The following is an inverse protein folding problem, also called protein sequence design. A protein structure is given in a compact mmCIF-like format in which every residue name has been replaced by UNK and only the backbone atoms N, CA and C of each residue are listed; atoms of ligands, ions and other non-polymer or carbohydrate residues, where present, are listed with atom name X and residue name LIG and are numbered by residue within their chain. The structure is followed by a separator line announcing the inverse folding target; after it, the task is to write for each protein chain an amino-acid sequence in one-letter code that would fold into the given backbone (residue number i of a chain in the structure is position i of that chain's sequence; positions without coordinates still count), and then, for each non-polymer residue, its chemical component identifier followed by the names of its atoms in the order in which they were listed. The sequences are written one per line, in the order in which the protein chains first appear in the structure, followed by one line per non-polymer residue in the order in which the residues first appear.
data_IF_779904350682
#
_entry.id   IF_779904350682
#
_cell.length_a   1.000
_cell.length_b   1.000
_cell.length_c   1.000
_cell.angle_alpha   90.00
_cell.angle_beta   90.00
_cell.angle_gamma   90.00
#
_symmetry.space_group_name_H-M   'P 1'
#
loop_
_entity.id
_entity.type
_entity.pdbx_description
1 polymer ?
#
# COMPACT_ATOMS: atom_id res chain seq x y z
N UNK A 1 26.76 1.21 -15.41
CA UNK A 1 25.93 -0.04 -15.14
C UNK A 1 27.42 -1.23 -15.75
N UNK A 2 27.77 -2.19 -14.62
CA UNK A 2 28.81 -3.06 -14.78
C UNK A 2 28.90 -4.03 -16.21
N UNK A 3 29.53 -4.37 -17.00
CA UNK A 3 30.34 -4.75 -18.19
C UNK A 3 29.05 -6.36 -18.40
N UNK A 4 29.40 -6.99 -16.51
CA UNK A 4 28.40 -8.34 -16.22
C UNK A 4 26.75 -8.31 -16.57
N UNK A 5 26.43 -6.69 -16.49
CA UNK A 5 25.14 -6.35 -16.31
C UNK A 5 24.49 -7.05 -17.75
N UNK A 6 25.66 -5.74 -18.68
CA UNK A 6 25.21 -6.11 -19.81
C UNK A 6 25.20 -7.34 -21.12
N UNK A 7 26.03 -8.44 -20.51
CA UNK A 7 26.26 -8.94 -21.12
C UNK A 7 24.92 -10.18 -20.67
N UNK A 8 24.63 -10.13 -19.45
CA UNK A 8 23.47 -10.71 -19.03
C UNK A 8 21.74 -10.55 -20.09
N UNK A 9 21.78 -9.09 -20.16
CA UNK A 9 20.70 -8.58 -20.43
C UNK A 9 21.12 -8.65 -22.39
N UNK A 10 22.52 -8.94 -22.49
CA UNK A 10 22.48 -9.15 -24.06
C UNK A 10 21.58 -10.62 -24.54
N UNK A 11 22.41 -11.68 -23.61
CA UNK A 11 21.93 -13.06 -23.84
C UNK A 11 20.38 -13.24 -23.98
N UNK A 12 20.04 -12.52 -22.76
CA UNK A 12 18.20 -12.69 -22.95
C UNK A 12 17.68 -11.59 -23.90
N UNK A 13 18.53 -10.69 -24.18
CA UNK A 13 17.40 -10.54 -25.40
C UNK A 13 17.97 -11.40 -26.88
N UNK A 14 18.89 -12.08 -27.13
CA UNK A 14 19.04 -13.57 -27.82
C UNK A 14 18.26 -14.21 -27.80
N UNK A 15 18.19 -14.60 -26.57
CA UNK A 15 17.11 -15.38 -26.09
C UNK A 15 15.16 -15.57 -26.60
N UNK A 16 15.42 -14.39 -27.42
CA UNK A 16 13.95 -13.52 -27.48
C UNK A 16 13.89 -14.12 -29.02
N UNK A 17 15.07 -14.38 -29.43
CA UNK A 17 14.60 -14.71 -30.93
C UNK A 17 14.85 -16.31 -30.81
N UNK A 18 15.23 -17.26 -30.06
CA UNK A 18 15.15 -18.67 -29.92
C UNK A 18 13.85 -19.33 -30.36
N UNK A 19 14.54 -20.45 -30.86
CA UNK A 19 13.26 -22.31 -30.99
C UNK A 19 13.49 -22.72 -30.06
N UNK A 20 12.41 -23.11 -29.13
CA UNK A 20 12.08 -23.90 -27.99
C UNK A 20 13.03 -24.56 -27.53
N UNK A 21 13.44 -25.39 -28.41
CA UNK A 21 14.80 -26.37 -28.31
C UNK A 21 16.22 -25.48 -27.89
N UNK A 22 16.30 -24.39 -28.21
CA UNK A 22 17.61 -23.35 -28.45
C UNK A 22 17.41 -22.69 -26.71
N UNK A 23 16.34 -22.01 -26.67
CA UNK A 23 15.72 -22.26 -25.29
C UNK A 23 16.06 -22.48 -24.27
N UNK A 24 15.13 -23.69 -24.32
CA UNK A 24 15.36 -24.76 -23.06
C UNK A 24 16.76 -25.51 -23.03
N UNK A 25 17.73 -25.64 -23.49
CA UNK A 25 18.99 -26.00 -24.21
C UNK A 25 19.99 -24.84 -23.05
N UNK A 26 19.35 -23.82 -23.20
CA UNK A 26 20.21 -22.75 -22.45
C UNK A 26 19.73 -22.63 -21.23
N UNK A 27 18.56 -22.72 -20.88
CA UNK A 27 17.92 -22.58 -19.44
C UNK A 27 18.75 -24.03 -18.55
N UNK A 28 17.95 -25.35 -19.23
CA UNK A 28 19.12 -26.12 -18.85
C UNK A 28 20.70 -25.91 -18.49
N UNK A 29 21.17 -25.34 -19.30
CA UNK A 29 22.70 -24.75 -19.23
C UNK A 29 23.16 -23.78 -17.70
N UNK A 30 22.53 -22.92 -17.88
CA UNK A 30 21.96 -22.22 -16.55
C UNK A 30 21.81 -22.62 -15.17
N UNK A 31 21.33 -23.96 -15.09
CA UNK A 31 20.43 -24.79 -14.03
C UNK A 31 21.51 -25.91 -14.02
N UNK A 32 22.50 -25.89 -14.94
CA UNK A 32 23.69 -26.89 -14.17
C UNK A 32 24.82 -26.11 -14.19
N UNK A 33 25.07 -25.15 -14.52
CA UNK A 33 25.99 -23.85 -13.90
C UNK A 33 25.67 -23.47 -12.65
N UNK A 34 24.41 -23.27 -12.20
CA UNK A 34 24.11 -23.03 -10.90
C UNK A 34 24.41 -24.08 -10.18
N UNK A 35 23.97 -25.31 -10.37
CA UNK A 35 24.31 -26.50 -9.48
C UNK A 35 25.59 -26.50 -9.21
N UNK A 36 26.71 -26.71 -10.23
CA UNK A 36 27.99 -26.91 -10.61
C UNK A 36 29.09 -26.10 -9.45
N UNK A 37 28.30 -24.34 -10.04
CA UNK A 37 29.29 -23.39 -9.23
C UNK A 37 28.08 -22.66 -8.26
N UNK A 38 28.85 -23.11 -6.97
CA UNK A 38 28.24 -22.11 -5.87
C UNK A 38 28.20 -20.59 -5.75
N UNK A 39 29.38 -20.40 -6.45
CA UNK A 39 29.35 -18.99 -6.08
C UNK A 39 28.81 -17.98 -7.72
N UNK A 40 28.76 -19.10 -8.84
CA UNK A 40 27.80 -18.48 -9.84
C UNK A 40 26.62 -18.79 -9.75
N UNK A 41 25.68 -18.60 -8.59
CA UNK A 41 24.15 -18.98 -8.48
C UNK A 41 23.73 -17.96 -8.74
N UNK A 42 23.51 -17.22 -7.62
CA UNK A 42 22.81 -15.84 -7.89
C UNK A 42 22.84 -15.47 -9.16
N UNK A 43 23.91 -15.00 -9.95
CA UNK A 43 24.30 -14.87 -11.32
C UNK A 43 22.91 -15.56 -12.57
N UNK A 44 23.33 -16.75 -12.08
CA UNK A 44 22.35 -17.76 -13.22
C UNK A 44 21.12 -17.50 -12.76
N UNK A 45 20.79 -17.14 -11.80
CA UNK A 45 19.01 -16.95 -11.05
C UNK A 45 18.77 -15.84 -11.97
N UNK A 46 19.30 -14.55 -11.97
CA UNK A 46 19.28 -13.32 -12.64
C UNK A 46 19.54 -13.82 -13.77
N UNK A 47 20.12 -14.57 -14.56
CA UNK A 47 20.15 -14.42 -16.04
C UNK A 47 18.74 -15.36 -16.81
N UNK A 48 18.47 -16.33 -15.89
CA UNK A 48 17.38 -16.88 -16.34
C UNK A 48 16.10 -16.07 -16.12
N UNK A 49 15.89 -15.04 -14.86
CA UNK A 49 14.80 -14.39 -15.03
C UNK A 49 14.73 -13.39 -15.57
N UNK A 50 15.90 -12.97 -16.79
CA UNK A 50 16.06 -11.84 -17.22
C UNK A 50 15.87 -12.94 -19.00
N UNK A 51 16.03 -13.98 -19.27
CA UNK A 51 15.77 -15.06 -19.98
C UNK A 51 14.11 -15.36 -20.54
N UNK A 52 13.93 -15.67 -19.11
CA UNK A 52 12.13 -15.44 -18.62
C UNK A 52 11.12 -14.34 -18.85
N UNK A 53 11.79 -13.66 -19.06
CA UNK A 53 10.87 -11.78 -19.01
C UNK A 53 11.30 -11.74 -21.12
N UNK A 54 11.66 -12.31 -21.25
CA UNK A 54 11.50 -12.72 -23.19
C UNK A 54 10.63 -13.95 -23.50
N UNK A 55 10.22 -14.75 -22.67
CA UNK A 55 9.57 -16.19 -23.05
C UNK A 55 8.10 -15.57 -24.14
N UNK A 56 8.40 -16.03 -25.47
CA UNK A 56 7.41 -15.39 -26.49
C UNK A 56 6.39 -16.86 -26.93
N UNK A 57 6.90 -17.91 -26.23
CA UNK A 57 5.98 -19.21 -26.95
C UNK A 57 4.57 -19.15 -26.46
N UNK A 58 3.85 -18.45 -25.21
CA UNK A 58 2.86 -18.30 -24.68
C UNK A 58 1.71 -17.65 -25.64
N UNK A 59 2.13 -17.00 -26.86
CA UNK A 59 1.35 -16.04 -27.19
C UNK A 59 0.22 -16.04 -28.44
N UNK A 60 1.17 -17.03 -29.19
CA UNK A 60 0.65 -17.26 -30.77
C UNK A 60 -0.23 -18.62 -30.84
N UNK A 61 -1.28 -18.96 -30.61
CA UNK A 61 -1.93 -19.93 -31.10
C UNK A 61 -1.99 -21.54 -30.53
N UNK A 62 -2.91 -22.48 -30.99
CA UNK A 62 -2.69 -23.25 -30.11
C UNK A 62 -1.80 -24.68 -30.84
N UNK A 63 -0.11 -23.92 -31.05
CA UNK A 63 0.41 -25.02 -31.32
C UNK A 63 1.19 -26.32 -30.46
N UNK A 64 1.31 -27.84 -31.06
CA UNK A 64 2.28 -28.36 -30.12
C UNK A 64 3.40 -27.66 -29.27
N UNK A 65 4.47 -27.04 -29.92
CA UNK A 65 5.45 -26.05 -28.75
C UNK A 65 4.82 -25.45 -27.76
N UNK A 66 3.82 -24.76 -27.70
CA UNK A 66 3.09 -23.75 -27.01
C UNK A 66 2.82 -24.70 -25.56
N UNK A 67 2.22 -25.83 -26.09
CA UNK A 67 1.82 -27.08 -25.14
C UNK A 67 2.93 -27.65 -24.24
N UNK A 68 3.67 -27.91 -25.24
CA UNK A 68 5.06 -28.46 -24.67
C UNK A 68 5.52 -27.74 -23.83
N UNK A 69 6.34 -26.82 -24.41
CA UNK A 69 6.84 -26.02 -23.46
C UNK A 69 6.08 -24.71 -21.72
N UNK A 70 4.99 -24.89 -22.23
CA UNK A 70 4.05 -24.76 -20.83
C UNK A 70 4.08 -26.12 -19.56
N UNK A 71 3.91 -27.13 -20.42
CA UNK A 71 4.44 -28.46 -18.98
C UNK A 71 5.41 -28.67 -19.03
N UNK A 72 6.35 -28.74 -19.96
CA UNK A 72 8.20 -28.71 -19.27
C UNK A 72 8.67 -27.92 -18.75
N UNK A 73 7.94 -26.61 -18.68
CA UNK A 73 7.64 -25.58 -17.84
C UNK A 73 7.54 -25.41 -16.05
N UNK A 74 6.17 -26.49 -15.81
CA UNK A 74 5.26 -26.64 -14.81
C UNK A 74 6.12 -27.80 -14.07
N UNK A 75 6.60 -29.31 -15.25
CA UNK A 75 6.87 -30.48 -14.61
C UNK A 75 8.10 -30.36 -14.59
N UNK A 76 9.12 -29.11 -14.96
CA UNK A 76 10.80 -29.76 -15.10
C UNK A 76 11.38 -28.66 -14.18
N UNK A 77 11.09 -27.49 -14.83
CA UNK A 77 11.85 -26.22 -14.82
C UNK A 77 11.41 -25.43 -13.15
N UNK A 78 9.99 -25.59 -12.85
CA UNK A 78 9.68 -25.11 -11.72
C UNK A 78 10.26 -26.26 -10.82
N UNK A 79 9.98 -27.29 -10.46
CA UNK A 79 10.43 -28.06 -9.43
C UNK A 79 12.07 -27.97 -9.04
N UNK A 80 12.74 -27.66 -10.50
CA UNK A 80 14.05 -27.31 -10.56
C UNK A 80 14.32 -26.34 -9.99
N UNK A 81 13.76 -25.21 -9.60
CA UNK A 81 14.14 -24.11 -9.07
C UNK A 81 13.69 -23.77 -7.81
N UNK A 82 12.72 -24.93 -7.40
CA UNK A 82 11.99 -25.12 -5.75
C UNK A 82 12.77 -26.19 -5.12
N UNK A 83 13.37 -26.86 -5.75
CA UNK A 83 13.92 -28.14 -5.20
C UNK A 83 15.59 -28.37 -4.45
N UNK A 84 15.73 -26.40 -4.08
CA UNK A 84 16.79 -25.98 -3.70
C UNK A 84 17.21 -25.36 -2.12
N UNK A 85 17.61 -26.39 -1.77
CA UNK A 85 18.23 -25.78 -0.04
C UNK A 85 19.14 -25.14 0.06
N UNK A 86 18.97 -23.92 -0.34
CA UNK A 86 19.77 -22.72 -0.63
C UNK A 86 19.35 -21.45 0.57
N UNK A 87 19.74 -21.53 1.89
CA UNK A 87 19.22 -20.49 2.79
C UNK A 87 19.40 -19.01 2.91
N UNK A 88 20.68 -18.43 1.76
CA UNK A 88 20.20 -16.88 1.60
C UNK A 88 20.15 -16.56 -0.27
N UNK A 89 20.00 -17.66 -1.07
CA UNK A 89 19.79 -17.51 -2.52
C UNK A 89 18.25 -17.90 -2.63
N UNK A 90 17.55 -18.35 -1.92
CA UNK A 90 16.47 -18.55 -2.36
C UNK A 90 15.50 -17.69 -2.80
N UNK A 91 15.49 -16.18 -1.73
CA UNK A 91 14.62 -15.40 -2.10
C UNK A 91 14.85 -14.76 -3.42
N UNK A 92 15.61 -14.73 -4.41
CA UNK A 92 15.61 -14.27 -5.87
C UNK A 92 15.14 -15.81 -6.61
N UNK A 93 14.92 -16.91 -6.43
CA UNK A 93 14.87 -18.48 -6.92
C UNK A 93 13.08 -18.10 -6.73
N UNK A 94 12.80 -17.07 -5.85
CA UNK A 94 10.77 -17.25 -5.56
C UNK A 94 10.32 -16.25 -6.29
N UNK A 95 11.30 -14.58 -7.04
CA UNK A 95 11.21 -14.34 -8.20
C UNK A 95 10.86 -14.69 -9.38
N UNK A 96 12.36 -15.43 -8.95
CA UNK A 96 11.87 -16.11 -10.78
C UNK A 96 10.90 -17.22 -10.92
N UNK A 97 10.84 -17.64 -10.02
CA UNK A 97 9.77 -19.00 -10.20
C UNK A 97 8.23 -18.19 -9.95
N UNK A 98 8.12 -17.17 -9.42
CA UNK A 98 6.61 -16.47 -9.70
C UNK A 98 6.89 -15.84 -11.28
N UNK A 99 7.49 -15.30 -12.08
CA UNK A 99 7.88 -15.02 -13.03
C UNK A 99 7.51 -16.12 -14.36
N UNK A 100 7.64 -17.21 -13.57
CA UNK A 100 7.33 -18.73 -14.27
C UNK A 100 5.80 -19.15 -14.14
N UNK A 101 5.59 -18.21 -12.83
CA UNK A 101 4.13 -19.21 -13.07
C UNK A 101 3.04 -18.54 -13.70
N UNK A 102 3.76 -17.30 -14.12
CA UNK A 102 2.96 -15.94 -14.63
C UNK A 102 2.80 -16.56 -16.57
N UNK A 103 3.33 -17.20 -16.77
CA UNK A 103 3.15 -17.95 -17.79
C UNK A 103 2.18 -19.11 -17.94
N UNK A 104 1.63 -19.43 -16.72
CA UNK A 104 0.85 -20.52 -16.70
C UNK A 104 -0.70 -20.01 -16.44
N UNK A 105 -1.74 -20.85 -16.47
CA UNK A 105 -2.91 -20.38 -16.27
C UNK A 105 -3.36 -20.18 -14.86
N UNK A 106 -4.03 -19.37 -14.38
CA UNK A 106 -4.48 -18.82 -13.43
C UNK A 106 -4.52 -19.98 -12.05
N UNK A 107 -5.28 -21.25 -12.84
CA UNK A 107 -6.14 -22.52 -12.07
C UNK A 107 -4.91 -23.21 -11.67
N UNK A 108 -3.61 -22.68 -12.12
CA UNK A 108 -2.44 -24.14 -11.85
C UNK A 108 -1.36 -22.90 -10.80
N UNK A 109 -1.26 -21.56 -11.35
CA UNK A 109 -0.21 -20.54 -10.99
C UNK A 109 -0.84 -20.43 -9.54
N UNK A 110 -2.22 -20.30 -8.98
CA UNK A 110 -2.82 -19.74 -7.93
C UNK A 110 -2.46 -20.21 -6.70
N UNK A 111 -2.62 -21.89 -6.51
CA UNK A 111 -1.85 -22.45 -5.47
C UNK A 111 -0.54 -22.46 -5.34
N UNK A 112 0.35 -22.41 -6.29
CA UNK A 112 1.64 -22.23 -5.99
C UNK A 112 2.04 -20.49 -5.60
N UNK A 113 1.30 -19.66 -6.00
CA UNK A 113 0.99 -18.53 -5.13
C UNK A 113 1.41 -18.46 -3.61
N UNK A 114 0.21 -19.35 -3.35
CA UNK A 114 -0.31 -19.55 -1.91
C UNK A 114 1.03 -19.95 -1.18
N UNK A 115 1.82 -21.02 -2.17
CA UNK A 115 2.86 -21.79 -0.81
C UNK A 115 4.37 -20.96 -1.25
N UNK A 116 4.52 -19.46 -1.83
CA UNK A 116 5.76 -18.96 -2.15
C UNK A 116 5.31 -17.87 -1.72
N UNK A 117 4.35 -17.06 -1.48
CA UNK A 117 4.23 -15.67 -0.79
C UNK A 117 4.91 -16.09 0.61
N UNK A 118 3.74 -16.82 1.41
CA UNK A 118 4.17 -16.85 2.87
C UNK A 118 5.57 -17.56 2.99
N UNK A 119 6.65 -17.99 1.69
CA UNK A 119 7.79 -18.43 2.06
C UNK A 119 8.63 -17.27 2.49
N UNK A 120 8.57 -16.23 1.17
CA UNK A 120 9.58 -14.83 1.12
C UNK A 120 8.91 -14.23 2.35
N UNK A 121 7.78 -14.06 2.53
CA UNK A 121 7.29 -13.48 3.78
C UNK A 121 8.06 -13.71 5.09
N UNK A 122 8.03 -15.53 5.03
CA UNK A 122 8.65 -15.62 6.24
C UNK A 122 10.11 -14.56 6.52
N UNK A 123 10.95 -14.89 5.13
CA UNK A 123 12.06 -13.83 5.86
C UNK A 123 12.11 -12.68 6.02
N UNK A 124 11.11 -11.76 6.00
CA UNK A 124 10.57 -10.82 6.65
C UNK A 124 10.69 -10.68 8.24
N UNK A 125 10.39 -11.80 8.93
CA UNK A 125 11.52 -11.73 10.45
C UNK A 125 12.49 -12.41 10.65
N UNK A 126 13.33 -12.51 9.56
CA UNK A 126 14.74 -12.60 9.89
C UNK A 126 15.87 -11.58 10.85
N UNK A 127 16.75 -12.48 11.67
CA UNK A 127 17.32 -11.22 12.43
C UNK A 127 18.43 -10.52 11.43
N UNK A 128 18.56 -10.93 10.38
CA UNK A 128 19.92 -9.87 9.54
C UNK A 128 18.69 -9.63 8.76
N UNK A 129 19.15 -8.13 8.57
CA UNK A 129 18.48 -6.90 7.89
C UNK A 129 18.80 -7.14 6.55
N UNK A 130 19.78 -7.83 6.12
CA UNK A 130 20.34 -7.78 4.59
C UNK A 130 19.23 -8.96 3.96
N UNK A 131 18.81 -9.95 4.66
CA UNK A 131 17.64 -10.96 4.09
C UNK A 131 16.08 -10.54 4.50
N UNK A 132 15.70 -9.68 5.03
CA UNK A 132 14.70 -8.85 4.84
C UNK A 132 14.49 -7.81 4.10
N UNK A 133 15.44 -6.86 3.66
CA UNK A 133 15.63 -5.86 2.65
C UNK A 133 15.71 -7.02 1.52
N UNK A 134 15.90 -8.04 1.30
CA UNK A 134 16.08 -9.13 -0.03
C UNK A 134 14.53 -9.59 -0.05
N UNK A 135 14.02 -10.07 0.64
CA UNK A 135 12.88 -10.42 0.99
C UNK A 135 11.52 -9.27 0.56
N UNK A 136 11.78 -7.82 0.94
CA UNK A 136 10.93 -6.50 0.85
C UNK A 136 11.51 -6.44 -0.81
N UNK A 137 12.67 -6.55 -1.41
CA UNK A 137 12.93 -6.59 -2.70
C UNK A 137 12.03 -7.70 -3.15
N UNK A 138 12.02 -9.22 -3.23
CA UNK A 138 11.65 -9.84 -3.97
C UNK A 138 10.10 -9.70 -3.91
N UNK A 139 9.10 -9.92 -2.73
CA UNK A 139 7.72 -9.31 -2.78
C UNK A 139 7.24 -8.28 -3.59
N UNK A 140 8.11 -6.85 -3.56
CA UNK A 140 7.92 -6.29 -4.67
C UNK A 140 7.98 -6.42 -6.31
N UNK A 141 9.23 -7.18 -6.61
CA UNK A 141 9.46 -7.62 -8.15
C UNK A 141 8.60 -9.02 -7.98
N UNK A 142 7.89 -9.73 -7.16
CA UNK A 142 6.67 -10.39 -7.48
C UNK A 142 5.57 -9.79 -7.89
N UNK A 143 4.96 -8.75 -7.01
CA UNK A 143 3.71 -7.90 -7.04
C UNK A 143 4.56 -7.11 -8.87
N UNK A 144 5.14 -6.71 -8.97
CA UNK A 144 5.21 -6.11 -10.14
C UNK A 144 5.59 -7.07 -11.46
N UNK A 145 5.67 -8.47 -11.50
CA UNK A 145 5.81 -9.30 -12.24
C UNK A 145 4.12 -9.98 -12.87
N UNK A 146 3.29 -10.20 -11.14
CA UNK A 146 1.76 -10.56 -11.15
C UNK A 146 0.75 -9.16 -11.54
N UNK A 147 1.67 -8.18 -11.06
CA UNK A 147 0.18 -7.09 -11.45
C UNK A 147 -0.31 -6.82 -9.51
N UNK A 148 -0.79 -5.42 -9.35
CA UNK A 148 -1.39 -5.23 -8.19
C UNK A 148 -2.66 -5.52 -8.04
N UNK A 149 -3.26 -6.34 -9.20
CA UNK A 149 -4.46 -7.05 -8.73
C UNK A 149 -4.31 -8.55 -7.58
N UNK A 150 -2.92 -8.34 -7.55
CA UNK A 150 -2.38 -9.81 -6.28
C UNK A 150 -2.05 -8.95 -5.21
N UNK A 151 -1.52 -7.72 -5.08
CA UNK A 151 -1.78 -7.30 -3.68
C UNK A 151 -2.29 -7.27 -2.84
N UNK A 152 -4.06 -7.44 -2.86
CA UNK A 152 -4.62 -7.84 -1.40
C UNK A 152 -4.37 -9.46 -1.06
N UNK A 153 -3.76 -10.07 -1.60
CA UNK A 153 -3.09 -11.95 -1.43
C UNK A 153 -1.79 -11.57 -0.76
N UNK A 154 -1.05 -10.73 -1.26
CA UNK A 154 0.27 -10.42 -1.00
C UNK A 154 0.30 -10.19 0.34
N UNK A 155 -0.43 -9.08 0.54
CA UNK A 155 -0.32 -8.36 1.80
C UNK A 155 -0.86 -9.00 2.89
N UNK A 156 -2.16 -9.81 2.94
CA UNK A 156 -2.72 -10.67 3.69
C UNK A 156 -1.87 -11.51 4.16
N UNK A 157 -1.23 -12.07 3.51
CA UNK A 157 -0.32 -13.00 3.42
C UNK A 157 1.00 -12.28 4.58
N UNK A 158 1.26 -11.14 4.70
CA UNK A 158 2.28 -10.29 4.92
C UNK A 158 1.94 -10.20 6.55
N UNK A 159 1.26 -9.70 6.36
CA UNK A 159 -0.29 -9.87 7.83
C UNK A 159 -0.30 -10.57 8.96
N UNK A 160 -0.14 -11.68 8.45
CA UNK A 160 -0.49 -13.20 8.68
C UNK A 160 0.67 -13.14 9.80
N UNK A 161 2.41 -13.13 9.11
CA UNK A 161 3.13 -13.37 9.66
C UNK A 161 3.82 -12.59 10.79
N UNK A 162 2.78 -11.48 11.02
CA UNK A 162 3.39 -10.73 12.16
C UNK A 162 1.99 -10.58 13.45
N UNK A 163 2.45 -11.29 14.30
CA UNK A 163 1.67 -10.93 15.36
C UNK A 163 0.54 -9.19 15.48
N UNK A 164 -0.31 -9.58 15.85
CA UNK A 164 -1.35 -7.91 15.74
C UNK A 164 -0.22 -7.14 17.61
N UNK A 165 -0.52 -6.01 17.52
CA UNK A 165 0.24 -5.27 19.01
C UNK A 165 1.72 -5.21 18.37
N UNK A 166 2.18 -6.32 19.36
CA UNK A 166 3.68 -6.50 19.04
C UNK A 166 4.93 -6.29 18.70
N UNK A 167 4.40 -6.40 16.89
CA UNK A 167 5.14 -6.71 15.80
C UNK A 167 4.19 -5.39 14.80
N UNK A 168 3.65 -4.90 15.05
CA UNK A 168 3.33 -3.57 14.33
C UNK A 168 4.45 -2.71 13.83
N UNK A 169 5.05 -2.39 14.30
CA UNK A 169 6.66 -1.36 14.39
C UNK A 169 7.23 -2.15 13.11
N UNK A 170 7.58 -4.17 12.78
CA UNK A 170 8.18 -4.12 11.66
C UNK A 170 7.01 -4.22 10.51
N UNK A 171 5.45 -5.00 10.99
CA UNK A 171 4.87 -4.76 9.52
C UNK A 171 5.13 -3.31 9.14
N UNK A 172 4.84 -2.16 9.60
CA UNK A 172 4.34 -1.05 9.07
C UNK A 172 5.35 -0.41 8.12
N UNK A 173 7.10 -1.06 8.91
CA UNK A 173 7.87 -0.50 7.41
C UNK A 173 7.92 -1.71 6.39
N UNK A 174 7.29 -2.94 6.32
CA UNK A 174 7.89 -3.72 5.47
C UNK A 174 6.49 -3.36 4.59
N UNK A 175 5.45 -3.02 4.84
CA UNK A 175 4.49 -2.34 3.98
C UNK A 175 4.74 -1.23 3.31
N UNK A 176 5.46 -0.05 4.29
CA UNK A 176 6.07 1.03 3.68
C UNK A 176 6.73 0.97 2.60
N UNK A 177 7.80 -0.10 2.35
CA UNK A 177 8.83 -0.36 1.64
C UNK A 177 8.92 -1.21 0.34
N UNK A 178 7.08 -2.19 0.08
CA UNK A 178 6.91 -2.74 -0.51
C UNK A 178 5.70 -1.96 -1.16
N UNK A 179 5.16 -1.16 -0.26
CA UNK A 179 4.41 -0.35 -1.62
C UNK A 179 4.92 0.52 -2.26
N UNK A 180 5.93 1.83 -1.54
CA UNK A 180 6.89 2.78 -1.93
C UNK A 180 7.52 2.23 -3.54
N UNK A 181 7.95 0.94 -3.71
CA UNK A 181 8.56 0.45 -4.35
C UNK A 181 7.37 0.15 -6.20
N UNK A 182 6.04 -0.54 -5.41
CA UNK A 182 5.24 -0.92 -6.10
C UNK A 182 4.30 0.24 -6.45
N UNK A 183 4.01 1.67 -6.13
CA UNK A 183 3.33 2.43 -6.62
C UNK A 183 4.18 4.07 -7.37
N UNK A 184 5.48 3.24 -7.86
CA UNK A 184 6.49 5.04 -8.24
C UNK A 184 5.64 5.20 -9.44
N UNK A 185 4.44 4.70 -9.92
CA UNK A 185 3.76 5.67 -11.00
C UNK A 185 2.07 5.31 -10.25
N UNK A 186 1.39 6.25 -10.47
CA UNK A 186 0.22 6.76 -10.12
C UNK A 186 -0.98 5.55 -11.08
N UNK A 187 -1.79 4.70 -10.02
CA UNK A 187 -1.75 3.26 -10.29
C UNK A 187 -3.36 3.71 -10.55
N UNK A 188 -4.13 4.33 -10.79
CA UNK A 188 -5.51 4.73 -10.60
C UNK A 188 -6.43 3.27 -9.78
N UNK A 189 -6.80 3.72 -8.69
CA UNK A 189 -7.39 2.83 -8.25
C UNK A 189 -7.38 1.26 -7.97
N UNK A 190 -5.83 1.05 -8.55
CA UNK A 190 -5.54 -0.68 -8.24
C UNK A 190 -5.54 -0.81 -6.90
N UNK A 191 -5.67 0.08 -5.30
CA UNK A 191 -5.52 -0.14 -4.10
C UNK A 191 -7.01 -0.37 -3.59
N UNK A 192 -7.79 0.22 -4.55
CA UNK A 192 -9.46 -0.22 -3.82
C UNK A 192 -9.63 -1.29 -2.93
N UNK A 193 -9.53 -2.44 -3.98
CA UNK A 193 -9.79 -3.90 -3.29
C UNK A 193 -9.43 -4.32 -2.01
N UNK A 194 -7.67 -3.61 -1.65
CA UNK A 194 -6.89 -4.09 -0.52
C UNK A 194 -7.25 -2.86 0.18
N UNK A 195 -7.79 -1.98 0.65
CA UNK A 195 -7.68 -0.72 1.21
C UNK A 195 -8.20 -0.82 2.83
N UNK A 196 -9.17 -1.64 2.54
CA UNK A 196 -9.28 -2.28 4.01
C UNK A 196 -8.14 -2.71 5.40
N UNK A 197 -7.99 -3.31 4.35
CA UNK A 197 -6.54 -4.27 4.71
C UNK A 197 -5.41 -3.14 5.03
N UNK A 198 -5.45 -2.36 3.97
CA UNK A 198 -3.79 -1.36 4.34
C UNK A 198 -4.66 -0.47 5.79
N UNK A 199 -5.54 -0.02 5.85
CA UNK A 199 -6.53 0.82 6.61
C UNK A 199 -6.13 0.32 8.01
N UNK A 200 -6.52 -0.49 8.52
CA UNK A 200 -6.39 -1.43 9.17
C UNK A 200 -4.98 -1.35 9.86
N UNK A 201 -3.98 -1.69 9.16
CA UNK A 201 -2.71 -1.60 9.61
C UNK A 201 -2.20 0.01 9.66
N UNK A 202 -2.48 0.66 9.22
CA UNK A 202 -2.37 2.08 9.70
C UNK A 202 -2.97 2.51 10.89
N UNK A 203 -4.00 2.20 10.92
CA UNK A 203 -5.14 2.74 12.18
C UNK A 203 -4.41 1.68 13.50
N UNK A 204 -4.11 0.71 13.69
CA UNK A 204 -3.47 0.14 14.55
C UNK A 204 -1.90 0.77 14.78
N UNK A 205 -1.21 1.19 14.23
CA UNK A 205 0.53 1.83 14.03
C UNK A 205 0.33 3.36 14.59
N UNK A 206 -1.20 4.17 14.42
CA UNK A 206 -0.91 5.20 14.67
C UNK A 206 -1.98 5.86 15.77
N UNK A 207 -3.03 4.92 15.64
CA UNK A 207 -4.30 5.55 16.80
C UNK A 207 -4.45 3.94 17.93
N UNK A 208 -3.54 2.89 17.35
CA UNK A 208 -3.03 2.30 18.44
C UNK A 208 -2.26 2.41 19.69
N UNK A 209 -2.53 2.15 21.04
CA UNK A 209 -2.36 2.66 22.20
C UNK A 209 -0.98 3.53 22.10
N UNK A 210 -1.30 4.38 22.64
CA UNK A 210 -0.46 5.84 22.36
C UNK A 210 0.46 5.75 23.54
N UNK A 211 0.18 5.90 24.69
CA UNK A 211 0.72 5.21 26.28
C UNK A 211 1.76 4.20 26.41
N UNK A 212 1.61 2.73 25.68
CA UNK A 212 2.62 1.78 25.55
C UNK A 212 3.62 2.35 24.84
N UNK A 213 3.57 2.98 23.70
CA UNK A 213 4.07 3.26 22.16
C UNK A 213 5.63 4.27 22.71
N UNK A 214 5.02 5.05 23.93
CA UNK A 214 6.24 5.64 24.25
C UNK A 214 6.79 5.29 25.47
N UNK A 215 6.61 4.44 26.34
CA UNK A 215 7.72 3.84 27.03
C UNK A 215 8.50 2.78 26.56
N UNK A 216 8.43 1.91 25.47
CA UNK A 216 9.13 1.48 24.95
C UNK A 216 10.35 1.84 24.00
N UNK A 217 9.98 3.01 23.71
CA UNK A 217 11.33 4.16 22.99
C UNK A 217 12.24 4.52 23.95
N UNK A 218 12.01 4.34 24.95
CA UNK A 218 13.53 4.97 25.92
C UNK A 218 14.37 3.36 25.68
N UNK A 219 14.09 1.96 25.66
CA UNK A 219 14.74 1.13 25.61
C UNK A 219 15.31 0.68 24.46
N UNK A 220 15.82 2.21 23.32
CA UNK A 220 16.13 2.14 22.11
C UNK A 220 17.35 1.55 21.41
N UNK A 221 18.19 1.32 22.96
CA UNK A 221 19.64 0.59 22.25
C UNK A 221 20.49 -0.79 21.56
N UNK A 222 19.44 -1.30 21.34
CA UNK A 222 19.29 -2.48 20.42
C UNK A 222 18.16 -3.16 19.67
N UNK A 223 18.02 -2.01 19.09
CA UNK A 223 16.68 -1.97 17.83
C UNK A 223 16.53 -1.44 16.57
N UNK A 224 16.01 -2.47 15.76
CA UNK A 224 16.14 -2.96 14.66
C UNK A 224 15.68 -1.46 13.90
N UNK A 225 16.23 -1.42 12.54
CA UNK A 225 15.64 -0.05 11.40
C UNK A 225 14.70 0.15 11.34
N UNK A 226 14.03 -0.85 11.23
CA UNK A 226 12.22 -1.40 11.11
C UNK A 226 11.45 -0.46 12.38
N UNK A 227 12.28 -0.78 13.58
CA UNK A 227 11.16 -0.21 14.95
C UNK A 227 11.32 1.13 14.93
N UNK A 228 12.29 1.81 14.55
CA UNK A 228 12.36 3.18 14.91
C UNK A 228 11.97 3.98 13.98
N UNK A 229 11.93 3.60 12.75
CA UNK A 229 11.39 4.75 11.53
C UNK A 229 9.64 4.66 11.53
N UNK A 230 9.17 5.42 12.23
CA UNK A 230 7.61 5.12 11.28
C UNK A 230 7.20 5.68 9.77
N UNK A 231 6.59 5.27 9.38
CA UNK A 231 5.98 5.31 7.98
C UNK A 231 5.09 5.32 7.95
N UNK A 232 3.87 5.15 8.75
CA UNK A 232 2.76 5.11 8.04
C UNK A 232 1.55 6.03 8.18
N UNK A 233 2.08 7.61 8.28
CA UNK A 233 1.96 8.61 7.47
C UNK A 233 2.04 8.80 6.04
N UNK A 234 3.30 8.29 6.11
CA UNK A 234 3.62 8.48 3.87
C UNK A 234 2.79 7.68 4.06
N UNK A 235 2.79 5.94 4.62
CA UNK A 235 1.29 4.97 3.54
C UNK A 235 0.39 5.29 3.91
N UNK A 236 -0.15 6.34 4.66
CA UNK A 236 -1.16 6.90 4.33
C UNK A 236 -1.58 7.59 3.11
N UNK A 237 -0.24 8.96 3.00
CA UNK A 237 -0.16 9.45 1.71
C UNK A 237 -0.05 8.67 0.64
N UNK A 238 0.44 7.84 0.58
CA UNK A 238 0.55 6.84 -0.57
C UNK A 238 -1.12 6.09 -0.85
N UNK A 239 -1.35 5.84 0.07
CA UNK A 239 -3.21 5.36 0.00
C UNK A 239 -3.68 6.22 -1.23
N UNK A 240 -4.06 7.17 0.03
CA UNK A 240 -4.56 8.23 -0.61
C UNK A 240 -4.50 9.19 -1.71
N UNK A 241 -3.05 8.55 -2.48
CA UNK A 241 -2.37 9.14 -3.85
C UNK A 241 -3.06 8.33 -5.19
N UNK A 242 -3.69 6.55 -4.71
CA UNK A 242 -3.75 5.47 -5.50
C UNK A 242 -5.11 5.10 -5.56
N UNK A 243 -5.94 5.31 -4.47
CA UNK A 243 -7.15 5.08 -4.43
C UNK A 243 -8.36 5.83 -5.32
N UNK A 244 -9.45 5.23 -6.02
CA UNK A 244 -10.35 5.99 -6.50
C UNK A 244 -11.10 6.67 -5.73
N UNK A 245 -10.98 8.05 -5.59
CA UNK A 245 -11.74 9.37 -4.94
C UNK A 245 -12.87 8.99 -4.92
N UNK A 246 -13.67 9.22 -5.96
CA UNK A 246 -15.40 9.54 -5.80
C UNK A 246 -15.72 8.19 -4.75
N UNK A 247 -15.20 7.31 -5.28
CA UNK A 247 -16.08 5.52 -4.38
C UNK A 247 -15.31 5.15 -3.10
N UNK A 248 -14.17 5.38 -2.55
CA UNK A 248 -12.99 5.20 -1.78
C UNK A 248 -12.78 6.70 -0.87
N UNK A 249 -13.09 7.53 -0.84
CA UNK A 249 -12.64 8.92 0.16
C UNK A 249 -13.03 8.68 1.29
N UNK A 250 -14.23 8.32 1.40
CA UNK A 250 -15.34 7.69 2.63
C UNK A 250 -14.26 6.90 3.65
N UNK A 251 -14.10 6.12 3.00
CA UNK A 251 -13.47 4.75 3.32
C UNK A 251 -12.02 5.01 3.84
N UNK A 252 -11.26 5.88 3.14
CA UNK A 252 -9.99 6.40 3.61
C UNK A 252 -10.04 7.26 4.72
N UNK A 253 -11.34 8.10 5.11
CA UNK A 253 -11.38 8.77 6.35
C UNK A 253 -11.95 8.19 7.64
N UNK A 254 -12.60 6.74 7.24
CA UNK A 254 -13.16 5.79 8.29
C UNK A 254 -12.16 5.74 9.32
N UNK A 255 -11.32 5.53 9.53
CA UNK A 255 -10.41 5.41 10.62
C UNK A 255 -10.46 7.02 11.57
N UNK A 256 -10.41 8.02 10.93
CA UNK A 256 -10.18 9.39 11.31
C UNK A 256 -12.05 9.54 12.12
N UNK A 257 -12.81 9.59 11.48
CA UNK A 257 -14.14 9.05 11.49
C UNK A 257 -14.47 8.60 12.70
N UNK A 258 -14.19 7.36 13.28
CA UNK A 258 -14.64 6.89 14.24
C UNK A 258 -13.83 7.16 15.33
N UNK A 259 -12.58 8.01 15.37
CA UNK A 259 -12.11 9.01 16.97
C UNK A 259 -12.77 9.78 16.66
N UNK A 260 -13.81 10.62 16.15
CA UNK A 260 -14.25 11.88 16.69
C UNK A 260 -15.72 11.83 17.05
N UNK A 261 -16.15 10.20 17.22
CA UNK A 261 -17.12 10.01 18.00
C UNK A 261 -17.22 9.98 19.13
N UNK A 262 -16.32 9.58 19.94
CA UNK A 262 -15.53 9.67 21.11
C UNK A 262 -14.62 11.00 21.79
N UNK A 263 -14.83 11.09 23.35
CA UNK A 263 -13.74 12.71 23.76
C UNK A 263 -12.90 12.60 23.22
N UNK A 264 -12.30 13.54 22.49
CA UNK A 264 -11.01 13.74 21.87
C UNK A 264 -9.90 14.65 22.74
N UNK A 265 -9.01 13.95 23.52
CA UNK A 265 -7.61 14.40 24.14
C UNK A 265 -7.18 15.46 23.14
N UNK A 266 -6.24 16.37 23.36
CA UNK A 266 -5.49 16.97 22.64
C UNK A 266 -4.45 16.46 22.04
N UNK A 267 -3.90 15.33 22.61
CA UNK A 267 -2.74 14.93 22.24
C UNK A 267 -3.16 14.01 20.67
N UNK A 268 -4.28 13.10 20.62
CA UNK A 268 -5.51 12.29 19.98
C UNK A 268 -5.28 13.44 18.96
N UNK A 269 -6.03 14.57 19.07
CA UNK A 269 -6.31 15.86 17.92
C UNK A 269 -5.10 16.49 17.09
N UNK A 270 -4.21 16.45 17.20
CA UNK A 270 -2.82 16.78 17.06
C UNK A 270 -2.30 15.52 15.57
N UNK A 271 -2.69 14.01 16.52
CA UNK A 271 -2.54 12.67 15.84
C UNK A 271 -2.92 13.00 14.14
N UNK A 272 -4.74 13.13 14.41
CA UNK A 272 -5.98 13.23 13.59
C UNK A 272 -5.46 14.43 12.74
N UNK A 273 -5.02 15.43 13.08
CA UNK A 273 -4.99 16.66 12.52
C UNK A 273 -3.42 16.26 11.21
N UNK A 274 -2.22 16.08 12.11
CA UNK A 274 -1.59 14.81 11.16
C UNK A 274 -1.75 14.12 10.01
N UNK A 275 -2.71 13.02 10.26
CA UNK A 275 -3.27 12.40 9.33
C UNK A 275 -4.04 13.25 8.25
N UNK A 276 -4.90 13.92 8.49
CA UNK A 276 -5.55 14.20 7.61
C UNK A 276 -4.70 15.52 6.76
N UNK A 277 -3.39 15.90 7.10
CA UNK A 277 -2.79 16.25 6.58
C UNK A 277 -2.12 15.58 4.99
N UNK A 278 -1.35 14.68 5.83
CA UNK A 278 -0.78 13.61 4.45
C UNK A 278 -2.14 12.90 3.54
N UNK A 279 -3.00 13.23 4.22
CA UNK A 279 -4.57 12.25 3.02
C UNK A 279 -4.59 13.67 2.68
N UNK A 280 -4.57 14.60 2.73
CA UNK A 280 -4.86 15.89 1.95
C UNK A 280 -3.18 15.89 0.86
N UNK A 281 -2.57 15.91 1.14
CA UNK A 281 -1.22 16.19 0.44
C UNK A 281 -1.07 14.37 -1.10
N UNK A 282 -1.99 13.73 -0.34
CA UNK A 282 -2.32 12.49 -1.37
C UNK A 282 -2.94 12.74 -2.26
N UNK A 283 -4.15 12.92 -2.24
CA UNK A 283 -5.62 13.61 -2.67
C UNK A 283 -4.86 14.77 -3.55
N UNK A 284 -4.25 15.26 -3.49
CA UNK A 284 -3.43 16.09 -4.31
C UNK A 284 -2.92 15.48 -5.08
N UNK A 285 -2.28 14.89 -5.01
CA UNK A 285 -1.24 14.39 -6.43
C UNK A 285 -2.48 13.25 -6.63
N UNK A 286 -3.59 12.43 -6.59
CA UNK A 286 -4.27 11.30 -6.64
C UNK A 286 -5.08 11.92 -8.27
N UNK A 287 -4.26 11.25 -9.52
CA UNK A 287 -5.07 11.33 -10.68
C UNK A 287 -6.69 10.99 -10.97
N UNK A 288 -7.30 10.59 -9.65
CA UNK A 288 -8.56 10.00 -9.50
C UNK A 288 -9.35 11.08 -9.70
N UNK A 289 -8.71 12.42 -8.79
CA UNK A 289 -9.83 13.37 -8.51
C UNK A 289 -10.30 14.62 -9.73
N UNK A 290 -11.19 14.04 -9.75
CA UNK A 290 -12.13 15.51 -10.50
C UNK A 290 -12.56 16.59 -9.77
N UNK A 291 -12.59 17.67 -10.52
CA UNK A 291 -12.73 18.75 -9.93
C UNK A 291 -14.46 18.77 -9.12
N UNK A 292 -15.35 18.10 -10.13
CA UNK A 292 -16.83 18.18 -9.73
C UNK A 292 -17.04 16.87 -8.12
N UNK A 293 -16.41 15.76 -8.42
CA UNK A 293 -16.02 14.85 -7.52
C UNK A 293 -15.62 15.56 -5.95
N UNK A 294 -14.42 16.39 -6.60
CA UNK A 294 -13.88 17.11 -5.12
C UNK A 294 -14.36 17.79 -4.08
N UNK A 295 -15.64 19.12 -4.70
CA UNK A 295 -16.32 20.32 -4.64
C UNK A 295 -17.64 19.67 -4.13
N UNK A 296 -18.43 18.13 -4.66
CA UNK A 296 -19.07 17.91 -4.09
C UNK A 296 -19.20 17.00 -2.74
N UNK A 297 -17.81 16.26 -2.93
CA UNK A 297 -17.02 16.11 -1.58
C UNK A 297 -16.72 17.27 -0.84
N UNK A 298 -16.41 18.16 -0.72
CA UNK A 298 -16.01 19.38 -0.09
C UNK A 298 -17.51 20.03 0.64
N UNK A 299 -18.80 20.05 -0.44
CA UNK A 299 -19.88 20.43 -0.04
C UNK A 299 -20.48 19.56 0.90
N UNK A 300 -20.80 18.20 0.82
CA UNK A 300 -21.06 17.16 1.63
C UNK A 300 -20.51 17.44 2.97
N UNK A 301 -18.97 17.77 2.94
CA UNK A 301 -18.43 17.95 4.59
C UNK A 301 -18.93 19.39 5.21
N UNK A 302 -18.95 20.07 4.41
CA UNK A 302 -19.66 21.63 4.68
C UNK A 302 -20.71 21.33 5.39
N UNK A 303 -22.00 20.84 4.72
CA UNK A 303 -23.14 20.97 4.80
C UNK A 303 -23.40 20.42 6.26
N UNK A 304 -22.63 18.99 6.03
CA UNK A 304 -22.90 18.14 7.12
C UNK A 304 -22.57 18.63 9.00
N UNK A 305 -21.35 19.31 8.44
CA UNK A 305 -20.47 20.27 9.76
C UNK A 305 -21.61 21.65 9.79
N UNK A 306 -22.42 22.18 9.09
CA UNK A 306 -23.52 23.72 9.39
C UNK A 306 -24.18 22.58 10.48
N UNK A 307 -25.20 21.60 9.42
CA UNK A 307 -26.17 21.10 9.88
C UNK A 307 -26.56 20.23 10.58
N UNK A 308 -25.42 20.02 11.35
CA UNK A 308 -24.86 18.92 12.55
C UNK A 308 -25.16 20.20 13.66
N UNK A 309 -25.07 21.31 13.39
CA UNK A 309 -25.16 22.65 14.22
C UNK A 309 -26.01 23.34 14.82
N UNK A 310 -27.24 22.94 13.61
CA UNK A 310 -28.78 23.40 13.69
C UNK A 310 -29.19 22.80 14.68
N UNK A 311 -29.44 21.79 14.67
CA UNK A 311 -29.69 20.49 15.52
C UNK A 311 -29.66 21.61 17.45
N UNK A 312 -29.36 22.44 17.58
CA UNK A 312 -29.38 22.63 18.75
C UNK A 312 -30.13 24.57 19.06
N UNK A 313 -31.17 23.55 19.37
CA UNK A 313 -32.16 24.64 19.36
C UNK A 313 -32.18 25.97 20.06
N UNK A 314 -32.16 27.49 19.19
CA UNK A 314 -32.35 29.20 19.55
C UNK A 314 -33.32 29.04 21.21
N UNK A 315 -32.38 28.89 21.83
CA UNK A 315 -32.37 29.52 23.48
C UNK A 315 -32.46 31.52 23.69
N UNK A 316 -33.58 31.65 22.89
CA UNK A 316 -34.19 33.13 23.07
C UNK A 316 -33.47 33.76 24.63
N UNK A 317 -32.93 34.65 24.82
CA UNK A 317 -32.58 35.80 25.70
C UNK A 317 -33.31 36.02 26.49
N UNK A 318 -33.35 35.72 28.18
CA UNK A 318 -33.93 36.75 28.88
C UNK A 318 -35.09 36.66 30.02
N UNK A 319 -35.17 36.99 31.23
CA UNK A 319 -34.37 37.36 31.91
C UNK A 319 -34.73 37.02 34.20
N UNK A 320 -33.57 36.81 34.74
CA UNK A 320 -33.49 36.96 36.12
C UNK A 320 -34.65 36.13 37.07
N UNK A 321 -34.27 35.85 38.12
CA UNK A 321 -34.65 36.02 39.61
C UNK A 321 -33.64 35.10 40.51
N UNK A 322 -33.63 35.34 41.67
CA UNK A 322 -32.40 34.96 42.80
C UNK A 322 -32.77 33.78 43.44
N UNK A 323 -31.98 32.61 44.10
CA UNK A 323 -31.46 32.12 45.22
C UNK A 323 -31.99 30.75 45.62
N UNK A 324 -30.67 30.20 45.66
CA UNK A 324 -30.50 29.57 46.82
C UNK A 324 -30.02 27.83 47.22
N UNK A 325 -28.43 27.89 47.56
CA UNK A 325 -27.84 26.90 48.10
C UNK A 325 -27.51 25.37 47.33
N UNK A 326 -26.29 24.99 47.98
CA UNK A 326 -25.20 24.17 47.63
C UNK A 326 -25.59 22.85 47.34
N UNK A 327 -25.44 21.81 47.34
CA UNK A 327 -24.93 20.51 47.70
C UNK A 327 -24.16 19.70 46.32
N UNK A 328 -23.07 19.03 46.21
CA UNK A 328 -22.01 18.28 46.26
C UNK A 328 -21.96 17.78 45.09
N UNK A 329 -20.42 18.25 44.38
CA UNK A 329 -19.44 17.51 43.40
C UNK A 329 -20.25 16.26 43.36
N UNK A 330 -20.40 16.06 41.68
CA UNK A 330 -20.62 15.13 40.86
C UNK A 330 -19.82 16.18 39.41
N UNK A 331 -18.91 15.74 39.44
CA UNK A 331 -18.26 16.53 37.85
C UNK A 331 -18.98 15.57 36.85
N UNK A 332 -19.99 15.92 36.31
CA UNK A 332 -20.54 15.56 34.71
C UNK A 332 -19.92 16.35 34.06
N UNK A 333 -18.96 15.64 33.70
CA UNK A 333 -18.34 15.80 32.13
C UNK A 333 -19.46 15.76 31.17
N UNK A 334 -19.63 17.38 30.78
CA UNK A 334 -21.18 17.38 29.66
C UNK A 334 -20.04 16.92 28.50
N UNK A 335 -20.87 15.97 27.60
CA UNK A 335 -19.98 14.91 26.71
C UNK A 335 -19.97 15.73 25.83
N UNK A 336 -18.40 16.18 25.36
CA UNK A 336 -17.88 17.05 24.46
C UNK A 336 -18.18 16.05 22.78
N UNK A 337 -19.25 16.61 22.80
CA UNK A 337 -19.98 15.64 21.38
C UNK A 337 -19.30 16.60 20.48
N UNK A 338 -18.52 15.30 19.63
CA UNK A 338 -17.93 15.05 18.18
C UNK A 338 -17.30 16.47 18.07
N UNK A 339 -16.45 16.58 16.99
CA UNK A 339 -15.99 17.39 16.38
C UNK A 339 -15.84 17.84 15.10
N UNK A 340 -16.74 18.12 14.57
CA UNK A 340 -16.95 18.51 13.45
C UNK A 340 -16.38 19.44 12.59
N UNK A 341 -15.24 20.14 13.10
CA UNK A 341 -14.73 21.55 12.98
C UNK A 341 -13.35 20.57 12.62
N UNK A 342 -12.86 19.72 12.70
CA UNK A 342 -11.36 19.24 12.18
C UNK A 342 -11.84 18.69 10.68
N UNK A 343 -12.92 18.18 10.11
CA UNK A 343 -13.63 17.76 8.77
C UNK A 343 -13.79 19.09 7.92
N UNK A 344 -14.21 19.83 8.76
CA UNK A 344 -14.52 21.04 7.82
C UNK A 344 -13.42 21.62 7.57
N UNK A 345 -12.20 21.77 8.51
CA UNK A 345 -11.22 22.72 8.36
C UNK A 345 -10.70 21.71 6.73
N UNK A 346 -10.54 20.85 7.50
CA UNK A 346 -9.94 19.74 6.28
C UNK A 346 -10.45 19.96 4.77
N UNK A 347 -11.94 20.44 4.66
CA UNK A 347 -12.10 20.05 3.98
C UNK A 347 -11.84 21.68 3.28
N UNK A 348 -11.86 22.74 3.76
CA UNK A 348 -11.69 24.31 3.75
C UNK A 348 -10.12 23.78 2.68
N UNK A 349 -9.38 23.91 4.05
CA UNK A 349 -7.73 22.99 3.26
C UNK A 349 -7.56 22.42 2.00
N UNK A 350 -8.49 21.47 1.61
CA UNK A 350 -8.64 20.95 0.25
C UNK A 350 -9.02 21.79 -0.90
N UNK A 351 -10.20 22.86 -0.46
CA UNK A 351 -10.59 24.00 -1.14
C UNK A 351 -9.42 24.87 -1.35
N UNK A 352 -8.62 25.33 -0.80
CA UNK A 352 -7.66 26.15 -0.73
C UNK A 352 -6.64 25.81 -1.68
N UNK A 353 -6.04 24.81 -1.72
CA UNK A 353 -5.12 24.27 -1.76
C UNK A 353 -5.47 24.00 -3.46
N UNK A 354 -7.09 24.01 -3.95
CA UNK A 354 -7.03 23.68 -5.53
C UNK A 354 -6.94 24.98 -6.13
N UNK A 355 -7.99 25.78 -5.34
CA UNK A 355 -7.87 26.87 -5.91
C UNK A 355 -6.72 27.83 -6.06
N UNK A 356 -5.80 27.46 -5.12
CA UNK A 356 -4.61 27.83 -5.17
C UNK A 356 -4.07 27.26 -6.72
N UNK A 357 -3.78 26.26 -7.22
CA UNK A 357 -3.09 25.56 -8.45
C UNK A 357 -3.92 25.63 -9.60
N UNK A 358 -5.15 25.70 -9.64
CA UNK A 358 -6.25 26.44 -10.72
C UNK A 358 -5.71 27.87 -11.25
N UNK A 359 -4.67 28.19 -12.18
CA UNK A 359 -4.58 29.24 -12.60
C UNK A 359 -5.98 29.99 -12.79
N UNK A 360 -6.48 31.46 -11.68
CA UNK A 360 -7.91 31.70 -12.02
C UNK A 360 -7.95 32.62 -13.77
N UNK A 361 -6.85 32.76 -14.47
CA UNK A 361 -6.93 33.12 -15.67
C UNK A 361 -7.58 32.92 -17.06
N UNK A 362 -7.96 31.53 -16.40
CA UNK A 362 -7.96 30.43 -17.65
C UNK A 362 -9.35 29.86 -17.46
N UNK A 363 -9.96 30.15 -16.05
CA UNK A 363 -11.48 29.36 -15.59
C UNK A 363 -12.30 28.99 -16.81
N UNK A 364 -12.83 27.73 -16.97
CA UNK A 364 -13.49 27.29 -17.58
C UNK A 364 -15.16 27.97 -16.55
N UNK A 365 -15.52 28.76 -17.42
CA UNK A 365 -17.10 28.72 -17.32
C UNK A 365 -17.79 27.88 -16.18
N UNK A 366 -17.46 26.39 -16.49
CA UNK A 366 -17.95 25.28 -16.15
C UNK A 366 -18.08 25.42 -14.40
N UNK A 367 -16.78 25.72 -14.25
CA UNK A 367 -15.99 25.74 -12.35
C UNK A 367 -16.41 26.94 -11.92
N UNK A 368 -16.66 28.20 -12.52
CA UNK A 368 -17.28 29.15 -11.47
C UNK A 368 -18.95 28.81 -11.33
N UNK A 369 -19.31 28.36 -12.36
CA UNK A 369 -21.17 28.32 -12.20
C UNK A 369 -21.22 26.80 -11.57
N UNK A 370 -20.26 26.11 -10.96
CA UNK A 370 -20.28 25.38 -10.05
C UNK A 370 -20.34 25.72 -8.56
N UNK A 371 -19.20 26.71 -8.91
CA UNK A 371 -18.65 27.15 -7.29
C UNK A 371 -19.91 28.29 -6.95
N UNK A 372 -20.68 28.97 -8.11
CA UNK A 372 -21.54 29.94 -7.81
C UNK A 372 -23.26 28.94 -7.39
N UNK A 373 -23.53 28.07 -7.94
CA UNK A 373 -24.70 27.30 -7.59
C UNK A 373 -23.81 26.85 -5.87
N UNK A 374 -23.13 26.61 -5.24
CA UNK A 374 -22.35 26.20 -4.13
C UNK A 374 -22.71 27.10 -2.82
N UNK A 375 -22.50 28.44 -3.65
CA UNK A 375 -22.47 29.65 -2.67
C UNK A 375 -23.70 30.44 -2.26
N UNK A 376 -25.09 29.87 -3.34
CA UNK A 376 -26.21 30.86 -3.44
C UNK A 376 -27.09 29.63 -2.66
N UNK A 377 -28.01 30.13 -1.58
CA UNK A 377 -28.71 29.48 -0.57
C UNK A 377 -30.29 28.51 -1.13
#
# INVERSE_FOLDING_TARGET
MSKMHACKEALAAVSAHMSWTLYYALLNRCFHEMTTHTNKRELMLQLIGLILNNFHFSKDGYTQEATDSSTCIEKTVFPKLMSSDYDSVNVYSYVVAVRILKLLPKEIMDPYLDSIVPKISGFLRSKDEKIRDKARNALAACLKALGLEYLQLVFKKICARFKPGSQVRELRYNVYSILSKCLSTPTGGKLDHCLGDLLAVVKTDILGDVDEQKEERKFASKKKKETITCKSLETLKLIAENVTFRSHVLKLLSPISAQLESPLTTKLKSILEEMLKYIAAGIEANLSVDHGDLFCFIYDRLDGGINNRSGLGDEVSSPSSKKKRKSRDLQNTTGAKSCPQLITLFGLNLLHNRLKKLNINNTNEELVSKLETQVKP
#
